data_IF_516089824238
#
_entry.id   IF_516089824238
#
_cell.length_a   1.000
_cell.length_b   1.000
_cell.length_c   1.000
_cell.angle_alpha   90.00
_cell.angle_beta   90.00
_cell.angle_gamma   90.00
#
_symmetry.space_group_name_H-M   'P 1'
#
loop_
_entity.id
_entity.type
_entity.pdbx_description
1 polymer ?
#
# COMPACT_ATOMS: atom_id res chain seq x y z
N UNK A 1 26.52 -25.62 31.23
CA UNK A 1 25.06 -25.62 30.29
C UNK A 1 23.53 -25.44 30.66
N UNK A 2 23.14 -26.01 31.73
CA UNK A 2 21.57 -25.72 31.62
C UNK A 2 21.38 -23.97 31.57
N UNK A 3 21.56 -23.28 31.82
CA UNK A 3 22.17 -21.30 31.61
C UNK A 3 21.67 -20.80 29.90
N UNK A 4 22.88 -21.52 29.39
CA UNK A 4 22.75 -21.17 27.76
C UNK A 4 21.40 -22.14 27.37
N UNK A 5 20.98 -23.31 27.48
CA UNK A 5 19.46 -23.97 26.78
C UNK A 5 18.34 -22.70 27.37
N UNK A 6 18.23 -22.35 28.58
CA UNK A 6 17.47 -20.90 28.65
C UNK A 6 18.06 -19.60 28.10
N UNK A 7 18.97 -19.24 27.45
CA UNK A 7 19.37 -18.39 26.60
C UNK A 7 18.97 -18.40 25.14
N UNK A 8 19.13 -19.75 24.73
CA UNK A 8 18.73 -20.02 23.61
C UNK A 8 16.95 -20.16 23.87
N UNK A 9 16.90 -20.88 24.06
CA UNK A 9 14.98 -20.05 24.95
C UNK A 9 14.33 -18.86 24.30
N UNK A 10 15.10 -18.46 25.43
CA UNK A 10 14.89 -17.12 25.79
C UNK A 10 14.79 -16.29 23.98
N UNK A 11 16.23 -16.29 23.14
CA UNK A 11 16.12 -16.25 22.18
C UNK A 11 15.20 -16.58 21.26
N UNK A 12 15.12 -17.94 21.24
CA UNK A 12 13.90 -18.28 20.48
C UNK A 12 12.44 -17.59 20.22
N UNK A 13 12.11 -17.30 21.59
CA UNK A 13 11.07 -16.90 22.44
C UNK A 13 10.73 -15.45 21.39
N UNK A 14 12.07 -14.56 21.91
CA UNK A 14 12.59 -13.14 21.48
C UNK A 14 11.92 -13.29 19.99
N UNK A 15 12.64 -13.87 18.94
CA UNK A 15 13.07 -13.91 17.66
C UNK A 15 11.45 -13.70 16.83
N UNK A 16 10.49 -14.94 17.81
CA UNK A 16 9.42 -15.43 17.48
C UNK A 16 8.36 -14.54 17.90
N UNK A 17 7.91 -13.52 18.61
CA UNK A 17 7.72 -12.68 18.89
C UNK A 17 7.98 -11.66 18.23
N UNK A 18 9.12 -11.00 18.46
CA UNK A 18 9.54 -9.66 17.53
C UNK A 18 9.66 -9.34 15.92
N UNK A 19 10.24 -10.65 15.64
CA UNK A 19 10.04 -11.03 14.39
C UNK A 19 8.44 -10.68 13.38
N UNK A 20 7.40 -11.33 14.47
CA UNK A 20 6.22 -11.34 13.61
C UNK A 20 5.78 -9.57 13.82
N UNK A 21 6.02 -9.12 14.86
CA UNK A 21 5.50 -7.86 15.30
C UNK A 21 6.04 -6.49 14.10
N UNK A 22 7.47 -6.87 14.42
CA UNK A 22 8.65 -5.94 13.38
C UNK A 22 7.67 -6.04 11.72
N UNK A 23 7.37 -7.15 11.24
CA UNK A 23 7.50 -7.86 9.89
C UNK A 23 5.37 -7.23 9.78
N UNK A 24 4.64 -7.04 10.52
CA UNK A 24 3.33 -6.36 10.70
C UNK A 24 3.18 -5.14 10.91
N UNK A 25 4.11 -4.55 11.89
CA UNK A 25 4.37 -3.21 11.89
C UNK A 25 4.98 -2.76 10.27
N UNK A 26 6.26 -2.98 10.25
CA UNK A 26 6.91 -2.32 8.64
C UNK A 26 6.14 -3.17 6.97
N UNK A 27 5.04 -4.05 7.18
CA UNK A 27 4.34 -3.91 6.15
C UNK A 27 3.34 -3.15 5.88
N UNK A 28 3.48 -1.81 7.20
CA UNK A 28 2.40 -0.89 6.83
C UNK A 28 1.28 -1.08 7.11
N UNK A 29 0.34 -0.30 7.91
CA UNK A 29 -0.86 0.27 7.89
C UNK A 29 -1.76 0.59 6.88
N UNK A 30 -2.36 0.12 6.40
CA UNK A 30 -3.00 0.96 5.12
C UNK A 30 -3.84 2.10 5.80
N UNK A 31 -3.38 3.43 5.50
CA UNK A 31 -3.46 4.73 5.78
C UNK A 31 -4.71 5.17 4.77
N UNK A 32 -5.22 4.73 3.69
CA UNK A 32 -5.91 4.75 3.25
C UNK A 32 -6.03 4.92 1.50
N UNK A 33 -6.62 4.67 0.51
CA UNK A 33 -6.65 5.03 -0.84
C UNK A 33 -7.26 6.41 -1.41
N UNK A 34 -6.56 7.25 -2.43
CA UNK A 34 -7.31 8.47 -2.31
C UNK A 34 -7.18 8.46 -3.88
N UNK A 35 -8.05 9.00 -4.50
CA UNK A 35 -8.40 9.22 -6.20
C UNK A 35 -7.79 10.26 -6.15
N UNK A 36 -6.26 10.57 -7.20
CA UNK A 36 -5.66 11.73 -7.35
C UNK A 36 -6.12 11.61 -9.15
N UNK A 37 -6.53 10.98 -9.72
CA UNK A 37 -6.53 11.15 -11.14
C UNK A 37 -8.26 11.17 -11.64
N UNK A 38 -8.84 12.18 -12.13
CA UNK A 38 -10.35 11.71 -12.50
C UNK A 38 -10.99 12.62 -14.02
N UNK A 39 -11.33 12.12 -14.51
CA UNK A 39 -11.83 12.77 -16.01
C UNK A 39 -10.79 13.75 -16.70
N UNK A 40 -9.43 12.70 -16.91
CA UNK A 40 -8.82 13.45 -17.58
C UNK A 40 -8.08 14.47 -16.64
N UNK A 41 -7.79 15.00 -15.67
CA UNK A 41 -7.57 15.74 -14.62
C UNK A 41 -6.50 15.49 -13.61
N UNK A 42 -5.79 15.86 -12.94
CA UNK A 42 -5.02 15.53 -11.74
C UNK A 42 -5.58 16.26 -10.54
N UNK A 43 -6.09 15.96 -9.27
CA UNK A 43 -6.92 16.45 -8.15
C UNK A 43 -5.47 16.10 -7.05
N UNK A 44 -4.57 17.41 -6.54
CA UNK A 44 -4.14 17.09 -5.60
C UNK A 44 -4.47 17.25 -4.28
N UNK A 45 -4.07 16.02 -3.24
CA UNK A 45 -4.59 15.59 -2.07
C UNK A 45 -4.13 15.47 -0.57
N UNK A 46 -4.06 16.10 -0.12
CA UNK A 46 -3.27 16.63 1.21
C UNK A 46 -3.93 15.50 2.23
N UNK A 47 -3.38 14.35 2.73
CA UNK A 47 -3.35 13.32 3.78
C UNK A 47 -2.88 13.86 5.17
N UNK A 48 -3.81 14.07 6.18
CA UNK A 48 -3.31 14.22 7.60
C UNK A 48 -2.35 12.89 7.74
N UNK A 49 -1.15 12.89 8.05
CA UNK A 49 -0.45 11.87 8.79
C UNK A 49 0.24 12.46 10.23
N UNK A 50 0.35 11.35 10.82
CA UNK A 50 0.88 11.38 12.21
C UNK A 50 2.61 10.78 12.90
N UNK A 51 3.25 10.98 13.13
CA UNK A 51 4.57 10.97 13.21
C UNK A 51 4.19 9.21 13.59
N UNK A 52 3.96 8.61 14.38
CA UNK A 52 3.72 7.08 14.33
C UNK A 52 3.41 6.51 12.94
N UNK A 53 2.76 6.99 11.84
CA UNK A 53 2.64 6.63 10.36
C UNK A 53 4.39 6.21 9.55
N UNK A 54 5.14 6.65 10.32
CA UNK A 54 6.69 6.59 9.77
C UNK A 54 6.70 4.93 10.19
N UNK A 55 7.64 4.34 9.26
CA UNK A 55 7.98 4.73 7.87
C UNK A 55 6.56 4.82 6.69
N UNK A 56 6.80 5.60 5.99
CA UNK A 56 5.93 5.79 4.85
C UNK A 56 6.04 4.77 3.55
N UNK A 57 4.80 4.59 2.91
CA UNK A 57 5.03 3.64 1.60
C UNK A 57 3.51 4.38 0.80
N UNK A 58 3.70 5.07 -0.44
CA UNK A 58 2.89 5.56 -1.12
C UNK A 58 2.91 4.18 -2.78
N UNK A 59 1.98 4.17 -3.06
CA UNK A 59 1.38 3.03 -3.86
C UNK A 59 0.50 3.72 -5.02
N UNK A 60 1.14 4.04 -6.00
CA UNK A 60 0.44 4.29 -7.24
C UNK A 60 -0.17 3.63 -8.79
N UNK A 61 -1.68 3.27 -8.35
CA UNK A 61 -2.30 2.67 -9.05
C UNK A 61 -2.77 3.67 -10.61
N UNK A 62 -2.03 3.36 -11.29
CA UNK A 62 -1.99 3.90 -12.53
C UNK A 62 -3.51 2.75 -13.53
N UNK A 63 -4.05 2.98 -13.63
CA UNK A 63 -5.41 2.48 -14.64
C UNK A 63 -5.07 3.35 -15.76
N UNK A 64 -4.97 2.75 -17.51
CA UNK A 64 -5.21 3.69 -18.65
C UNK A 64 -6.24 2.60 -18.90
N UNK A 65 -7.23 3.81 -18.69
CA UNK A 65 -8.69 3.89 -19.18
C UNK A 65 -9.01 4.29 -20.74
N UNK A 66 -8.50 3.23 -21.61
CA UNK A 66 -9.11 3.79 -23.10
C UNK A 66 -10.71 4.13 -22.87
N UNK A 67 -10.93 5.48 -22.97
CA UNK A 67 -11.78 6.10 -23.31
C UNK A 67 -12.53 5.40 -24.43
N UNK A 68 -13.66 4.94 -24.59
CA UNK A 68 -14.26 4.21 -25.70
C UNK A 68 -15.12 5.36 -26.41
N UNK A 69 -14.30 5.69 -27.19
CA UNK A 69 -14.75 6.88 -28.36
C UNK A 69 -15.80 6.05 -29.30
N UNK A 70 -16.56 5.54 -28.68
CA UNK A 70 -17.66 5.09 -29.61
C UNK A 70 -18.36 5.79 -30.54
N UNK A 71 -17.76 7.13 -31.29
CA UNK A 71 -18.36 7.87 -32.46
C UNK A 71 -18.88 7.18 -33.40
N UNK A 72 -20.27 6.96 -33.10
CA UNK A 72 -21.35 6.70 -34.03
C UNK A 72 -20.99 7.10 -35.11
N UNK A 73 -20.36 6.07 -36.25
CA UNK A 73 -20.11 6.00 -37.96
C UNK A 73 -21.42 5.46 -37.78
N UNK A 74 -22.15 6.36 -37.99
CA UNK A 74 -23.46 5.75 -39.19
C UNK A 74 -23.09 5.90 -40.37
N UNK A 75 -22.05 4.74 -41.22
CA UNK A 75 -22.23 4.94 -41.73
C UNK A 75 -23.16 4.56 -43.44
N UNK A 76 -23.69 6.38 -43.70
CA UNK A 76 -25.01 6.27 -44.50
C UNK A 76 -24.50 5.61 -46.13
N UNK A 77 -25.34 4.52 -46.22
CA UNK A 77 -24.88 4.02 -47.97
C UNK A 77 -25.91 4.74 -48.94
N UNK A 78 -25.73 5.63 -49.05
CA UNK A 78 -26.57 5.97 -50.25
C UNK A 78 -25.95 5.37 -52.00
#
# INVERSE_FOLDING_TARGET
>A
MRFLFVLVLLAGVAIGVLYPWAMSNFSGHEIGTWRVYEQGRFRPVTVPLAARDAPLRVLVDLTARAERIVSQQRTVLT
#
